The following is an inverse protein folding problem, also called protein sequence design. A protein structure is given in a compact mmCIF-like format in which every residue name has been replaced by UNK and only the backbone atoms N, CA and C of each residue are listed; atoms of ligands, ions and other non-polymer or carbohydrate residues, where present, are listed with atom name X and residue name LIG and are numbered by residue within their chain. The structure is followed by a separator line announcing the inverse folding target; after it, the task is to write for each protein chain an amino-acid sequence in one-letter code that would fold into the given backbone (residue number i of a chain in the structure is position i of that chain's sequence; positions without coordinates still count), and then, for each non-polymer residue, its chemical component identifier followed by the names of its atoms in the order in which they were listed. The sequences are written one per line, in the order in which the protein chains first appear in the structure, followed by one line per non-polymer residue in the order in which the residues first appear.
data_IF_472222757434
#
_entry.id   IF_472222757434
#
_cell.length_a   1.000
_cell.length_b   1.000
_cell.length_c   1.000
_cell.angle_alpha   90.00
_cell.angle_beta   90.00
_cell.angle_gamma   90.00
#
_symmetry.space_group_name_H-M   'P 1'
#
loop_
_entity.id
_entity.type
_entity.pdbx_description
1 polymer ?
#
# COMPACT_ATOMS: atom_id res chain seq x y z
N UNK A 1 10.29 15.05 19.17
CA UNK A 1 11.10 15.24 18.63
C UNK A 1 11.28 14.08 17.29
N UNK A 2 12.19 12.74 18.00
CA UNK A 2 12.63 11.46 17.49
C UNK A 2 11.44 11.52 16.45
N UNK A 3 10.11 10.90 17.83
CA UNK A 3 8.54 10.58 16.57
C UNK A 3 8.56 11.54 15.66
N UNK A 4 8.45 12.90 15.46
CA UNK A 4 8.01 13.80 14.41
C UNK A 4 9.22 13.48 13.57
N UNK A 5 10.51 13.12 13.47
CA UNK A 5 11.12 12.81 12.32
C UNK A 5 11.17 11.17 11.86
N UNK A 6 10.71 10.50 12.33
CA UNK A 6 10.36 9.31 11.91
C UNK A 6 9.48 9.16 11.51
N UNK A 7 8.79 9.94 11.65
CA UNK A 7 6.71 10.10 11.34
C UNK A 7 6.94 10.48 9.77
N UNK A 8 8.19 12.08 9.63
CA UNK A 8 8.24 12.55 8.67
C UNK A 8 9.08 11.66 7.70
N UNK A 9 10.20 10.89 7.57
CA UNK A 9 11.18 10.05 6.92
C UNK A 9 9.99 8.74 6.46
N UNK A 10 9.50 7.78 7.32
CA UNK A 10 8.26 7.44 6.91
C UNK A 10 7.15 7.82 5.92
N UNK A 11 6.47 9.34 6.12
CA UNK A 11 5.68 9.73 5.05
C UNK A 11 6.43 9.82 3.63
N UNK A 12 7.84 10.65 3.39
CA UNK A 12 8.57 10.84 2.61
C UNK A 12 8.66 9.60 1.79
N UNK A 13 9.31 8.59 2.69
CA UNK A 13 9.28 7.35 1.71
C UNK A 13 7.93 6.98 0.96
N UNK A 14 7.21 6.80 1.91
CA UNK A 14 5.82 6.11 1.45
C UNK A 14 5.35 6.86 -0.11
N UNK A 15 5.57 8.03 -0.01
CA UNK A 15 4.92 9.11 -1.00
C UNK A 15 5.79 8.71 -2.04
N UNK A 16 7.02 8.84 -1.99
CA UNK A 16 8.31 8.68 -3.06
C UNK A 16 7.94 7.19 -3.47
N UNK A 17 7.92 6.20 -2.67
CA UNK A 17 7.03 4.74 -3.06
C UNK A 17 5.98 4.72 -4.19
N UNK A 18 5.12 6.02 -4.13
CA UNK A 18 3.77 5.88 -4.47
C UNK A 18 4.05 6.60 -6.18
N UNK A 19 4.30 7.43 -5.85
CA UNK A 19 5.74 8.60 -6.83
C UNK A 19 6.04 7.20 -7.98
N UNK A 20 7.03 6.59 -7.37
CA UNK A 20 7.95 5.68 -8.13
C UNK A 20 7.22 4.32 -8.97
N UNK A 21 5.72 4.18 -8.21
CA UNK A 21 4.92 3.15 -8.48
C UNK A 21 4.23 3.49 -9.80
N UNK A 22 3.58 4.79 -9.52
CA UNK A 22 2.66 5.55 -10.63
C UNK A 22 3.26 5.58 -11.79
N UNK A 23 4.68 6.06 -12.11
CA UNK A 23 5.21 6.71 -12.63
C UNK A 23 5.78 5.65 -13.79
N UNK A 24 6.38 4.11 -12.73
CA UNK A 24 6.55 2.96 -13.45
C UNK A 24 5.24 2.36 -14.22
N UNK A 25 4.09 2.39 -13.35
CA UNK A 25 3.00 2.13 -14.35
C UNK A 25 2.23 2.75 -15.55
N UNK A 26 2.25 3.73 -14.86
CA UNK A 26 1.51 4.45 -16.15
C UNK A 26 2.54 6.11 -16.64
N UNK A 27 3.72 5.83 -16.36
CA UNK A 27 4.69 7.11 -16.98
C UNK A 27 5.45 6.20 -18.34
N UNK A 28 5.87 7.15 -19.13
CA UNK A 28 6.53 6.84 -20.49
C UNK A 28 7.28 5.27 -20.33
N UNK A 29 6.99 4.98 -21.61
CA UNK A 29 8.22 3.77 -21.74
C UNK A 29 9.52 3.80 -21.33
N UNK A 30 10.30 4.88 -21.56
CA UNK A 30 11.46 5.34 -21.81
C UNK A 30 11.50 5.15 -20.55
N UNK A 31 10.81 5.47 -19.13
CA UNK A 31 11.24 5.91 -17.86
C UNK A 31 11.06 4.55 -17.11
N UNK A 32 10.68 3.42 -18.02
CA UNK A 32 10.42 1.81 -17.55
C UNK A 32 11.80 1.22 -17.23
N UNK A 33 12.12 0.88 -16.07
CA UNK A 33 13.37 0.29 -16.26
C UNK A 33 13.68 -0.96 -17.05
N UNK A 34 13.11 -1.97 -17.36
CA UNK A 34 12.99 -2.72 -18.55
C UNK A 34 12.41 -3.11 -19.50
N UNK A 35 11.73 -1.89 -19.69
CA UNK A 35 10.46 -2.34 -21.26
C UNK A 35 9.59 -2.95 -21.06
N UNK A 36 9.23 -3.82 -19.98
CA UNK A 36 8.43 -4.89 -19.83
C UNK A 36 6.65 -3.92 -20.23
N UNK A 37 6.34 -4.87 -21.08
CA UNK A 37 4.69 -4.65 -20.49
C UNK A 37 3.69 -4.98 -19.58
N UNK A 38 3.55 -3.87 -18.69
CA UNK A 38 3.00 -4.42 -17.62
C UNK A 38 1.47 -3.83 -17.89
N UNK A 39 0.53 -5.43 -17.26
CA UNK A 39 -0.80 -5.63 -17.45
C UNK A 39 -1.05 -4.00 -16.16
N UNK A 40 -2.07 -3.19 -16.84
CA UNK A 40 -2.67 -2.44 -16.42
C UNK A 40 -3.93 -2.78 -16.27
N UNK A 41 -4.88 -2.84 -14.70
CA UNK A 41 -6.41 -3.43 -14.73
C UNK A 41 -6.64 -1.51 -13.67
N UNK A 42 -7.94 -1.21 -13.68
CA UNK A 42 -8.55 -0.13 -13.52
C UNK A 42 -8.04 -0.34 -11.92
N UNK A 43 -8.39 -1.53 -11.16
CA UNK A 43 -8.03 -1.75 -9.41
C UNK A 43 -6.64 -0.97 -9.38
N UNK A 44 -5.77 -1.26 -9.78
CA UNK A 44 -4.23 -0.62 -9.34
C UNK A 44 -4.49 1.16 -9.81
N UNK A 45 -5.17 1.64 -10.53
CA UNK A 45 -5.36 2.88 -10.32
C UNK A 45 -6.16 3.76 -9.26
N UNK A 46 -6.86 2.67 -8.55
CA UNK A 46 -8.03 2.61 -7.18
C UNK A 46 -6.81 2.82 -6.16
N UNK A 47 -6.09 1.51 -6.27
CA UNK A 47 -5.54 1.67 -4.99
C UNK A 47 -4.53 2.46 -4.70
N UNK A 48 -3.64 2.69 -6.15
CA UNK A 48 -1.94 3.79 -5.86
C UNK A 48 -3.10 5.32 -5.61
N UNK A 49 -4.16 5.58 -6.60
CA UNK A 49 -5.05 6.69 -5.87
C UNK A 49 -5.33 7.00 -4.31
N UNK A 50 -6.18 5.69 -3.96
CA UNK A 50 -6.51 5.99 -2.48
C UNK A 50 -5.11 5.87 -1.45
N UNK A 51 -4.26 5.53 -2.02
CA UNK A 51 -3.06 5.14 -0.69
C UNK A 51 -1.86 6.41 -0.84
N UNK A 52 -1.70 7.04 -2.52
CA UNK A 52 -1.26 8.79 -2.54
C UNK A 52 -2.05 9.69 -1.86
N UNK A 53 -3.31 9.76 -1.54
CA UNK A 53 -4.40 10.13 -1.30
C UNK A 53 -4.09 10.52 0.22
N UNK A 54 -4.13 9.37 1.27
CA UNK A 54 -3.69 9.02 2.33
C UNK A 54 -2.37 9.54 2.13
N UNK A 55 -0.98 9.41 2.07
CA UNK A 55 0.23 10.08 2.14
C UNK A 55 0.48 11.29 2.15
N UNK A 56 -0.05 11.96 0.86
CA UNK A 56 -0.41 13.38 0.76
C UNK A 56 -1.13 14.43 1.95
N UNK A 57 -2.57 13.92 1.85
CA UNK A 57 -3.71 14.10 2.90
C UNK A 57 -3.05 14.46 4.04
N UNK A 58 -1.70 13.33 4.67
CA UNK A 58 -1.46 12.82 6.07
C UNK A 58 -0.40 14.47 6.36
N UNK A 59 0.51 14.71 5.03
CA UNK A 59 1.63 15.73 5.40
C UNK A 59 0.44 17.25 5.53
N UNK A 60 -0.75 17.37 3.90
CA UNK A 60 -1.33 18.30 4.55
C UNK A 60 -2.30 18.43 6.16
N UNK A 61 -2.53 17.89 6.42
CA UNK A 61 -3.03 17.27 7.85
C UNK A 61 -2.24 17.62 9.35
N UNK A 62 -0.53 17.33 9.28
CA UNK A 62 0.43 17.82 9.61
C UNK A 62 0.62 19.46 9.52
N UNK A 63 0.93 19.75 8.24
CA UNK A 63 1.20 21.04 7.68
C UNK A 63 0.74 21.79 8.59
N UNK A 64 -0.97 21.91 8.43
CA UNK A 64 -2.25 22.39 9.48
C UNK A 64 -2.15 22.93 10.68
N UNK A 65 -1.80 21.06 11.46
CA UNK A 65 -1.88 21.55 13.02
C UNK A 65 -0.65 21.98 13.43
N UNK A 66 0.68 21.90 12.61
CA UNK A 66 1.73 22.58 13.27
C UNK A 66 1.67 24.08 13.29
N UNK A 67 1.00 24.94 12.02
CA UNK A 67 0.71 25.97 11.83
C UNK A 67 0.07 26.56 12.74
N UNK A 68 -1.39 25.58 13.22
CA UNK A 68 -2.65 26.12 14.07
C UNK A 68 -2.12 26.29 15.90
N UNK A 69 -0.59 25.54 15.87
CA UNK A 69 -0.01 25.18 17.15
C UNK A 69 1.17 26.37 17.02
N UNK A 70 1.37 27.45 16.28
CA UNK A 70 2.07 28.06 16.35
C UNK A 70 3.30 27.57 15.95
N UNK A 71 3.53 26.62 15.55
CA UNK A 71 4.99 26.11 15.27
C UNK A 71 6.01 25.97 16.10
N UNK A 72 5.49 24.87 17.00
CA UNK A 72 6.55 25.16 18.39
C UNK A 72 7.65 24.71 17.94
N UNK A 73 9.26 25.03 18.78
CA UNK A 73 9.73 24.42 18.77
C UNK A 73 10.51 22.86 18.37
N UNK A 74 9.95 22.20 19.05
CA UNK A 74 9.87 21.00 19.43
C UNK A 74 9.46 19.95 17.75
N UNK A 75 8.50 20.93 16.45
CA UNK A 75 8.03 20.42 15.34
C UNK A 75 9.27 20.92 14.53
N UNK A 76 10.24 21.75 14.76
CA UNK A 76 11.68 21.53 13.90
C UNK A 76 12.04 20.33 13.13
N UNK A 77 11.71 19.22 14.61
CA UNK A 77 12.15 17.66 13.76
C UNK A 77 11.39 17.12 12.33
N UNK A 78 10.05 18.22 12.63
CA UNK A 78 9.41 17.54 11.07
C UNK A 78 9.98 17.99 9.87
N UNK A 79 11.13 17.56 9.80
CA UNK A 79 11.41 18.34 8.17
C UNK A 79 10.45 18.49 6.83
N UNK A 80 9.07 18.03 6.87
CA UNK A 80 8.53 18.24 5.46
C UNK A 80 7.09 19.19 6.74
N UNK A 81 6.75 18.64 7.49
CA UNK A 81 5.71 19.35 8.13
C UNK A 81 5.86 20.74 8.77
N UNK A 82 7.09 21.16 9.26
CA UNK A 82 7.48 22.18 9.94
C UNK A 82 7.66 22.81 8.78
N UNK A 83 8.60 23.26 7.69
CA UNK A 83 8.68 24.29 6.50
C UNK A 83 7.35 24.45 6.17
N UNK A 84 6.60 22.95 5.63
CA UNK A 84 4.90 23.65 5.19
C UNK A 84 4.08 24.42 5.93
N UNK A 85 4.57 24.07 7.17
CA UNK A 85 3.63 25.38 7.96
C UNK A 85 3.89 26.14 8.44
N UNK A 86 5.08 26.47 7.73
CA UNK A 86 5.32 28.20 7.91
C UNK A 86 5.38 28.77 6.63
N UNK A 87 4.92 27.64 5.49
CA UNK A 87 4.25 28.57 4.16
C UNK A 87 2.50 29.06 4.30
N UNK A 88 2.11 28.39 5.11
CA UNK A 88 0.65 28.61 5.82
C UNK A 88 0.56 29.11 6.91
N UNK A 89 1.20 29.60 7.43
CA UNK A 89 1.15 30.72 9.03
C UNK A 89 0.86 31.89 8.53
N UNK A 90 -0.13 32.33 9.21
CA UNK A 90 -0.51 34.23 9.20
C UNK A 90 -1.69 33.76 8.14
N UNK A 91 -2.20 32.59 8.05
CA UNK A 91 -3.09 32.33 7.15
C UNK A 91 -4.74 32.45 7.72
N UNK A 92 -5.55 33.05 7.18
CA UNK A 92 -6.92 33.31 8.27
C UNK A 92 -7.69 31.83 7.87
N UNK A 93 -8.37 31.46 8.87
CA UNK A 93 -8.93 30.43 8.84
C UNK A 93 -8.50 28.85 8.78
N UNK A 94 -6.93 28.99 9.62
CA UNK A 94 -6.11 28.26 10.13
C UNK A 94 -7.05 26.82 10.42
N UNK A 95 -7.74 27.15 11.55
CA UNK A 95 -8.56 25.88 11.74
C UNK A 95 -10.00 24.99 11.12
N UNK A 96 -10.48 26.07 10.29
CA UNK A 96 -11.35 25.77 9.48
C UNK A 96 -10.80 24.45 8.47
N UNK A 97 -9.51 24.93 7.82
CA UNK A 97 -8.40 24.33 6.78
C UNK A 97 -7.83 23.21 7.53
N UNK A 98 -7.57 23.18 8.66
CA UNK A 98 -7.18 21.94 9.39
C UNK A 98 -8.45 20.95 9.33
N UNK A 99 -9.35 20.98 9.67
CA UNK A 99 -10.56 20.37 9.97
C UNK A 99 -10.89 19.63 8.51
N UNK A 100 -10.71 20.83 7.60
CA UNK A 100 -11.05 20.39 6.25
C UNK A 100 -10.40 18.97 5.52
N UNK A 101 -8.31 19.39 5.88
CA UNK A 101 -7.78 18.02 5.49
C UNK A 101 -7.64 17.28 6.54
N UNK A 102 -8.33 16.86 7.85
CA UNK A 102 -8.71 16.08 8.39
C UNK A 102 -9.77 15.23 8.22
N UNK A 103 -10.61 15.86 7.79
CA UNK A 103 -11.90 15.02 7.68
C UNK A 103 -11.61 14.27 5.84
N UNK A 104 -11.44 14.94 4.89
CA UNK A 104 -9.84 14.56 3.41
C UNK A 104 -9.40 13.05 3.89
N UNK A 105 -8.15 13.60 5.06
CA UNK A 105 -7.34 12.29 5.76
C UNK A 105 -8.14 11.30 6.10
N UNK A 106 -9.13 11.08 7.25
CA UNK A 106 -9.68 9.89 7.69
C UNK A 106 -11.11 9.71 6.45
N UNK A 107 -11.56 10.12 5.30
CA UNK A 107 -12.09 9.45 4.53
C UNK A 107 -11.26 9.13 3.50
N UNK A 108 -9.83 9.34 3.01
CA UNK A 108 -9.22 8.27 2.25
C UNK A 108 -8.65 7.12 3.15
N UNK A 109 -8.71 7.52 4.18
CA UNK A 109 -7.92 5.77 5.46
C UNK A 109 -9.51 5.27 4.96
N UNK A 110 -10.14 5.77 5.05
CA UNK A 110 -11.93 4.89 5.48
C UNK A 110 -11.93 4.33 4.12
N UNK A 111 -11.73 4.87 2.85
CA UNK A 111 -11.61 4.67 2.02
C UNK A 111 -10.72 3.60 1.05
N UNK A 112 -9.55 3.40 1.81
CA UNK A 112 -8.94 2.47 1.85
C UNK A 112 -9.22 0.92 2.15
N UNK A 113 -9.60 1.21 3.39
CA UNK A 113 -9.81 0.14 4.34
C UNK A 113 -10.90 -0.76 3.58
N UNK A 114 -12.27 0.11 2.66
CA UNK A 114 -13.15 -0.58 2.37
C UNK A 114 -13.07 -1.13 1.11
N UNK A 115 -11.83 -0.73 0.60
CA UNK A 115 -10.85 -0.79 -0.96
C UNK A 115 -10.52 -2.68 -0.45
N UNK A 116 -9.54 -2.81 0.72
CA UNK A 116 -8.75 -3.82 0.85
C UNK A 116 -9.64 -5.12 0.40
N UNK A 117 -10.77 -5.44 0.95
CA UNK A 117 -11.47 -7.01 0.85
C UNK A 117 -11.92 -7.04 -0.54
N UNK A 118 -12.41 -5.76 -1.58
CA UNK A 118 -12.76 -6.19 -2.50
C UNK A 118 -11.36 -5.91 -4.12
N UNK A 119 -10.30 -5.71 -3.40
CA UNK A 119 -8.88 -5.51 -4.90
C UNK A 119 -8.00 -6.70 -4.06
N UNK A 120 -6.95 -6.54 -4.96
CA UNK A 120 -6.05 -7.38 -4.71
C UNK A 120 -4.88 -6.83 -3.09
N UNK A 121 -5.20 -6.36 -3.20
CA UNK A 121 -4.62 -6.29 -1.31
C UNK A 121 -5.29 -7.10 -0.31
N UNK A 122 -6.59 -7.63 -0.18
CA UNK A 122 -6.76 -8.78 -0.25
C UNK A 122 -5.80 -9.60 0.77
N UNK A 123 -4.99 -9.69 0.07
CA UNK A 123 -3.84 -10.56 0.31
C UNK A 123 -2.93 -10.58 1.51
N UNK A 124 -2.99 -9.22 2.13
CA UNK A 124 -2.45 -8.60 3.25
C UNK A 124 -2.59 -9.69 4.35
N UNK A 125 -4.06 -9.82 4.40
CA UNK A 125 -4.99 -10.44 5.21
C UNK A 125 -4.98 -12.25 5.09
N UNK A 126 -5.58 -12.43 3.75
CA UNK A 126 -5.31 -14.17 3.17
C UNK A 126 -4.10 -14.87 3.25
N UNK A 127 -2.74 -13.92 3.07
CA UNK A 127 -1.65 -15.05 3.11
C UNK A 127 -1.08 -15.22 4.69
N UNK A 128 -1.05 -14.74 5.63
CA UNK A 128 -0.55 -14.48 6.41
C UNK A 128 -2.09 -15.98 7.44
N UNK A 129 -3.52 -15.31 6.87
CA UNK A 129 -4.18 -16.69 7.54
C UNK A 129 -3.45 -18.17 6.71
N UNK A 130 -3.74 -17.80 5.21
CA UNK A 130 -2.86 -19.01 4.66
C UNK A 130 -1.93 -19.80 5.20
N UNK A 131 -1.43 -19.13 5.78
CA UNK A 131 0.42 -19.89 5.78
C UNK A 131 -0.11 -20.54 7.54
N UNK A 132 -1.13 -19.69 8.22
CA UNK A 132 -1.18 -20.22 9.64
C UNK A 132 -2.00 -21.34 9.07
N UNK A 133 -2.82 -21.53 8.91
CA UNK A 133 -4.05 -22.43 8.40
C UNK A 133 -3.28 -23.88 7.65
N UNK A 134 -2.21 -23.56 6.80
CA UNK A 134 -1.42 -24.34 6.26
C UNK A 134 -0.75 -25.92 6.98
N UNK A 135 -0.95 -26.77 6.33
CA UNK A 135 -0.63 -28.32 7.14
C UNK A 135 0.95 -28.71 6.89
N UNK A 136 1.28 -28.09 8.23
CA UNK A 136 3.07 -28.20 8.41
C UNK A 136 3.52 -29.26 8.56
N UNK A 137 2.95 -30.66 8.78
CA UNK A 137 3.26 -31.78 9.29
C UNK A 137 3.78 -32.41 7.97
N UNK A 138 3.82 -31.89 6.46
CA UNK A 138 3.84 -32.06 5.34
C UNK A 138 5.21 -31.76 5.02
N UNK A 139 6.97 -31.90 4.88
CA UNK A 139 7.82 -31.16 4.41
C UNK A 139 7.68 -30.84 2.77
N UNK A 140 8.31 -29.54 2.99
CA UNK A 140 8.12 -28.82 1.37
C UNK A 140 8.82 -29.95 0.79
N UNK A 141 8.22 -29.68 -0.50
CA UNK A 141 8.21 -30.55 -1.82
C UNK A 141 7.68 -31.94 -2.05
N UNK A 142 7.46 -32.25 -0.93
CA UNK A 142 7.07 -33.94 -0.68
C UNK A 142 5.78 -33.79 -1.76
N UNK A 143 6.32 -34.75 -2.93
CA UNK A 143 4.84 -35.25 -3.67
C UNK A 143 4.55 -36.46 -2.90
N UNK A 144 2.80 -36.40 -2.95
CA UNK A 144 2.23 -37.02 -2.87
C UNK A 144 2.18 -38.63 -3.00
N UNK A 145 2.31 -39.61 -1.88
CA UNK A 145 2.60 -40.94 -2.79
C UNK A 145 1.94 -41.28 -3.78
N UNK A 146 2.83 -42.43 -4.64
CA UNK A 146 2.53 -43.27 -5.45
C UNK A 146 1.17 -43.80 -5.35
N UNK A 147 -0.21 -43.45 -6.28
CA UNK A 147 -1.12 -44.61 -6.20
C UNK A 147 -0.49 -46.07 -5.86
N UNK A 148 -0.79 -46.86 -5.53
CA UNK A 148 -0.57 -48.75 -5.48
C UNK A 148 -0.49 -48.82 -7.08
N UNK A 149 0.03 -49.40 -7.66
CA UNK A 149 -0.02 -49.21 -9.26
C UNK A 149 -0.99 -50.89 -9.29
N UNK A 150 -1.02 -51.79 -8.47
CA UNK A 150 -1.83 -52.70 -8.33
C UNK A 150 -3.21 -52.66 -8.46
N UNK A 151 -3.76 -51.95 -7.52
CA UNK A 151 -5.10 -51.73 -7.13
C UNK A 151 -5.70 -50.43 -7.69
N UNK A 152 -5.14 -49.53 -8.48
CA UNK A 152 -5.55 -48.02 -9.14
C UNK A 152 -5.87 -48.47 -10.50
N UNK A 153 -7.53 -47.48 -10.63
CA UNK A 153 -7.93 -47.88 -12.02
C UNK A 153 -7.24 -46.50 -13.14
N UNK A 154 -6.53 -45.72 -12.23
CA UNK A 154 -6.04 -44.36 -13.11
C UNK A 154 -5.01 -45.00 -14.27
N UNK A 155 -5.42 -45.20 -15.84
CA UNK A 155 -4.68 -45.05 -16.78
C UNK A 155 -3.87 -44.27 -16.91
N UNK A 156 -3.04 -42.91 -16.48
CA UNK A 156 -2.26 -42.10 -16.50
C UNK A 156 -1.74 -41.51 -15.47
N UNK A 157 -0.65 -41.61 -14.81
CA UNK A 157 0.24 -40.61 -14.05
C UNK A 157 0.57 -39.51 -14.43
N UNK A 158 -0.08 -38.47 -13.88
CA UNK A 158 0.52 -36.85 -14.13
C UNK A 158 -0.88 -36.34 -15.09
N UNK A 159 -0.75 -34.98 -14.69
CA UNK A 159 -1.67 -33.75 -15.47
C UNK A 159 -1.41 -34.03 -17.09
N UNK A 160 -2.21 -34.88 -17.62
CA UNK A 160 -2.26 -34.90 -19.24
C UNK A 160 -2.72 -33.50 -20.14
N UNK A 161 -3.99 -32.27 -19.22
CA UNK A 161 -3.86 -31.43 -19.54
C UNK A 161 -3.65 -30.54 -18.75
N UNK A 162 -4.43 -28.97 -19.40
CA UNK A 162 -3.80 -27.54 -18.16
C UNK A 162 -5.01 -28.11 -17.41
N UNK A 163 -6.10 -28.34 -17.52
CA UNK A 163 -7.93 -28.75 -16.70
C UNK A 163 -7.17 -30.15 -15.51
N UNK A 164 -6.32 -30.57 -15.89
CA UNK A 164 -5.74 -31.88 -15.26
C UNK A 164 -5.10 -31.47 -13.74
N UNK A 165 -4.58 -29.93 -14.46
CA UNK A 165 -4.32 -29.26 -13.00
C UNK A 165 -4.88 -28.49 -11.92
N UNK A 166 -6.20 -28.30 -11.85
CA UNK A 166 -7.14 -27.50 -11.26
C UNK A 166 -8.17 -28.81 -10.41
#
# INVERSE_FOLDING_TARGET
KVYALIGDLAGLGFVAGMVIAIVRRYGPRKWRPYRIAIKTRPEHAVILGVLTAVGVTGFGTEMFRIALAGSPEFEKWSIVGYPLAQLVDGSSHLSGWHQAWWAVHILSFCAFLVIIPGTMLRHMFTSPLNMYLSARERPKGAMKPLPDLETTQLETFGASTVESFT
#
